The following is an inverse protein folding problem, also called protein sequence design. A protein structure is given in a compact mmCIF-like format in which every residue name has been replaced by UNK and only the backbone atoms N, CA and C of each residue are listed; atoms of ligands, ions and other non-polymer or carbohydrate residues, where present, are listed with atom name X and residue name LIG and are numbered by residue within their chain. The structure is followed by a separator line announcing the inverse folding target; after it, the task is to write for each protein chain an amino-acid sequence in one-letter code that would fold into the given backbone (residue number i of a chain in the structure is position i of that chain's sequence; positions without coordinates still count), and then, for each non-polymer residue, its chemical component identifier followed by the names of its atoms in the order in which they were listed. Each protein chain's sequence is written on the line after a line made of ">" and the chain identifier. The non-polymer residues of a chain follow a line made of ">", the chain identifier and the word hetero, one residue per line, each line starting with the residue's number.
data_IF_786419347348
#
_entry.id   IF_786419347348
#
_cell.length_a   1.000
_cell.length_b   1.000
_cell.length_c   1.000
_cell.angle_alpha   90.00
_cell.angle_beta   90.00
_cell.angle_gamma   90.00
#
_symmetry.space_group_name_H-M   'P 1'
#
loop_
_entity.id
_entity.type
_entity.pdbx_description
1 polymer ?
#
# COMPACT_ATOMS: atom_id res chain seq x y z
N UNK A 1 12.84 -54.70 -11.45
CA UNK A 1 12.67 -53.24 -12.16
C UNK A 1 11.77 -52.37 -12.37
N UNK A 2 10.23 -52.78 -12.62
CA UNK A 2 9.16 -51.96 -12.59
C UNK A 2 8.45 -51.29 -11.82
N UNK A 3 8.80 -51.57 -10.38
CA UNK A 3 8.47 -50.51 -9.15
C UNK A 3 9.25 -49.25 -9.10
N UNK A 4 10.47 -49.45 -9.60
CA UNK A 4 11.51 -48.30 -9.56
C UNK A 4 11.45 -47.28 -10.71
N UNK A 5 11.16 -47.93 -12.16
CA UNK A 5 10.48 -47.12 -12.96
C UNK A 5 8.91 -46.54 -12.73
N UNK A 6 7.96 -46.83 -12.40
CA UNK A 6 6.49 -46.68 -11.45
C UNK A 6 6.54 -44.98 -10.78
N UNK A 7 8.48 -45.53 -9.45
CA UNK A 7 8.52 -44.05 -8.55
C UNK A 7 9.28 -43.12 -9.84
N UNK A 8 10.25 -43.43 -10.55
CA UNK A 8 10.65 -42.47 -11.66
C UNK A 8 9.28 -41.30 -12.05
N UNK A 9 8.65 -42.24 -12.85
CA UNK A 9 7.33 -41.38 -13.35
C UNK A 9 6.47 -40.88 -12.71
N UNK A 10 6.29 -40.84 -11.46
CA UNK A 10 5.61 -40.26 -10.34
C UNK A 10 6.42 -38.91 -10.14
N UNK A 11 7.57 -39.07 -9.59
CA UNK A 11 8.37 -38.20 -9.78
C UNK A 11 8.82 -36.83 -10.54
N UNK A 12 8.99 -37.24 -11.72
CA UNK A 12 8.98 -37.02 -13.25
C UNK A 12 7.57 -36.11 -13.67
N UNK A 13 6.42 -36.66 -13.44
CA UNK A 13 4.66 -36.11 -13.84
C UNK A 13 4.90 -34.76 -12.50
N UNK A 14 5.36 -35.22 -11.11
CA UNK A 14 5.20 -34.12 -10.06
C UNK A 14 6.21 -32.68 -10.30
N UNK A 15 7.65 -32.99 -10.67
CA UNK A 15 8.07 -32.29 -11.20
C UNK A 15 7.37 -31.38 -12.46
N UNK A 16 7.39 -31.96 -13.34
CA UNK A 16 6.71 -31.23 -15.19
C UNK A 16 5.26 -30.73 -14.14
N UNK A 17 4.47 -30.90 -13.21
CA UNK A 17 3.10 -30.49 -12.70
C UNK A 17 3.94 -29.33 -11.78
N UNK A 18 4.58 -29.16 -11.07
CA UNK A 18 5.58 -28.34 -10.40
C UNK A 18 6.27 -27.21 -11.31
N UNK A 19 6.84 -27.30 -12.71
CA UNK A 19 7.06 -26.18 -13.43
C UNK A 19 6.30 -26.02 -14.77
N UNK A 20 5.03 -26.64 -14.68
CA UNK A 20 3.98 -25.73 -15.37
C UNK A 20 2.96 -25.01 -14.03
N UNK A 21 3.05 -25.33 -12.89
CA UNK A 21 2.61 -24.48 -12.32
C UNK A 21 3.18 -23.20 -11.98
N UNK A 22 4.51 -22.92 -12.08
CA UNK A 22 5.24 -21.98 -11.98
C UNK A 22 5.12 -20.84 -13.21
N UNK A 23 5.38 -21.67 -14.54
CA UNK A 23 5.31 -20.45 -16.01
C UNK A 23 3.73 -19.58 -15.72
N UNK A 24 3.45 -19.73 -15.17
CA UNK A 24 1.99 -18.90 -14.73
C UNK A 24 2.33 -17.79 -13.93
N UNK A 25 2.68 -17.87 -12.97
CA UNK A 25 2.79 -16.69 -12.08
C UNK A 25 3.41 -15.28 -12.57
N UNK A 26 2.88 -14.45 -11.50
CA UNK A 26 3.40 -12.97 -12.36
C UNK A 26 3.90 -11.83 -11.35
N UNK A 27 4.33 -11.24 -11.32
CA UNK A 27 4.21 -10.03 -9.75
C UNK A 27 3.22 -9.07 -10.80
N UNK A 28 2.31 -8.54 -9.82
CA UNK A 28 1.24 -7.61 -11.01
C UNK A 28 0.73 -6.55 -9.84
N UNK A 29 0.46 -5.48 -10.71
CA UNK A 29 -0.59 -4.80 -10.09
C UNK A 29 -2.18 -5.60 -9.74
N UNK A 30 -2.25 -5.00 -8.32
CA UNK A 30 -3.87 -5.33 -7.38
C UNK A 30 -4.19 -4.70 -6.40
N UNK A 31 -5.68 -4.77 -6.98
CA UNK A 31 -6.62 -3.67 -6.17
C UNK A 31 -7.51 -4.27 -5.69
N UNK A 32 -7.63 -5.51 -5.74
CA UNK A 32 -8.23 -6.35 -4.52
C UNK A 32 -8.45 -6.41 -3.09
N UNK A 33 -7.43 -5.53 -2.67
CA UNK A 33 -7.40 -5.59 -0.97
C UNK A 33 -8.77 -4.91 -0.80
N UNK A 34 -9.73 -6.22 -0.81
CA UNK A 34 -11.08 -6.50 0.33
C UNK A 34 -11.38 -5.16 1.18
N UNK A 35 -11.59 -3.70 0.98
CA UNK A 35 -11.57 -2.83 2.07
C UNK A 35 -13.23 -3.04 2.45
N UNK A 36 -13.28 -3.39 3.88
CA UNK A 36 -14.89 -3.19 3.81
C UNK A 36 -14.86 -1.14 4.19
N UNK A 37 -15.86 -1.08 3.56
CA UNK A 37 -15.88 0.42 3.67
C UNK A 37 -17.17 0.85 4.80
N UNK A 38 -17.74 -0.13 4.79
CA UNK A 38 -19.34 0.26 5.44
C UNK A 38 -18.17 0.87 7.15
N UNK A 39 -16.87 0.00 7.42
CA UNK A 39 -16.48 -0.16 8.46
C UNK A 39 -15.63 1.26 8.96
N UNK A 40 -15.23 1.89 8.23
CA UNK A 40 -15.15 3.42 7.83
C UNK A 40 -16.07 4.51 8.38
N UNK A 41 -15.99 4.51 9.40
CA UNK A 41 -17.13 5.02 10.44
C UNK A 41 -16.99 6.80 9.94
N UNK A 42 -18.19 6.78 8.47
CA UNK A 42 -18.57 8.18 8.51
C UNK A 42 -19.64 9.21 9.05
N UNK A 43 -20.18 8.54 10.74
CA UNK A 43 -20.31 9.68 11.74
C UNK A 43 -19.26 10.30 12.13
N UNK A 44 -18.48 10.17 12.10
CA UNK A 44 -17.37 11.19 12.91
C UNK A 44 -17.60 12.56 11.99
N UNK A 45 -18.10 12.76 10.94
CA UNK A 45 -18.21 14.20 9.71
C UNK A 45 -18.62 15.36 10.58
N UNK A 46 -19.05 14.66 12.02
CA UNK A 46 -19.68 16.27 13.10
C UNK A 46 -18.80 16.88 13.64
N UNK A 47 -17.64 16.97 13.12
CA UNK A 47 -16.10 17.28 13.85
C UNK A 47 -15.40 17.55 12.18
N UNK A 48 -15.61 17.27 11.24
CA UNK A 48 -14.58 17.83 10.14
C UNK A 48 -14.68 18.81 10.50
N UNK A 49 -13.69 19.53 10.89
CA UNK A 49 -13.33 21.05 10.46
C UNK A 49 -13.33 20.81 8.94
N UNK A 50 -13.73 21.44 8.21
CA UNK A 50 -14.01 22.29 6.85
C UNK A 50 -12.44 22.59 6.44
N UNK A 51 -11.91 21.57 6.13
CA UNK A 51 -10.10 22.28 6.03
C UNK A 51 -10.09 22.78 4.01
N UNK A 52 -9.80 24.09 4.09
CA UNK A 52 -11.02 25.02 3.31
C UNK A 52 -9.50 24.34 2.07
N UNK A 53 -10.75 24.19 0.80
CA UNK A 53 -10.37 23.76 -0.27
C UNK A 53 -8.49 23.91 -1.14
N UNK A 54 -7.66 24.39 -0.14
CA UNK A 54 -6.26 25.03 -0.10
C UNK A 54 -5.15 23.47 0.34
N UNK A 55 -6.27 22.91 1.69
CA UNK A 55 -5.06 21.62 1.95
C UNK A 55 -4.91 20.43 1.13
N UNK A 56 -5.69 20.18 -0.04
CA UNK A 56 -5.43 19.07 -1.05
C UNK A 56 -4.72 20.16 -2.57
N UNK A 57 -4.17 20.84 -2.67
CA UNK A 57 -2.89 19.81 -3.18
C UNK A 57 -2.10 19.48 -3.05
N UNK A 58 -2.97 18.07 -3.50
CA UNK A 58 -1.80 17.23 -4.44
C UNK A 58 -1.63 18.36 -5.80
N UNK A 59 -0.07 18.58 -6.52
CA UNK A 59 -0.56 18.96 -7.84
C UNK A 59 -0.44 17.93 -8.83
N UNK A 60 -1.85 17.55 -9.30
CA UNK A 60 -2.02 16.76 -10.26
C UNK A 60 -2.45 18.02 -11.50
N UNK A 61 -1.06 18.90 -11.81
CA UNK A 61 -1.01 19.25 -12.59
C UNK A 61 0.09 19.51 -13.19
N UNK A 62 1.12 18.58 -13.83
CA UNK A 62 2.04 18.14 -14.73
C UNK A 62 2.10 19.09 -16.07
N UNK A 63 2.46 20.39 -15.83
CA UNK A 63 3.41 21.43 -17.11
C UNK A 63 4.30 20.37 -17.46
N UNK A 64 4.70 19.57 -18.27
CA UNK A 64 5.88 19.76 -18.69
C UNK A 64 7.25 20.09 -18.32
N UNK A 65 7.97 20.18 -17.13
CA UNK A 65 8.72 20.99 -16.67
C UNK A 65 10.27 19.92 -16.41
N UNK A 66 11.28 20.76 -17.23
CA UNK A 66 12.36 19.86 -17.39
C UNK A 66 12.92 19.72 -15.99
N UNK A 67 13.62 18.72 -15.93
CA UNK A 67 14.88 17.75 -15.16
C UNK A 67 15.05 19.10 -14.03
N UNK A 68 14.31 19.56 -12.95
CA UNK A 68 15.16 20.48 -11.93
C UNK A 68 15.26 19.34 -11.07
N UNK A 69 16.66 19.28 -9.64
CA UNK A 69 16.56 18.97 -8.88
C UNK A 69 15.98 18.80 -7.92
N UNK A 70 14.92 18.33 -7.26
CA UNK A 70 13.49 18.20 -5.88
C UNK A 70 14.49 18.65 -4.66
N UNK A 71 13.94 20.07 -4.16
CA UNK A 71 14.36 20.60 -3.23
C UNK A 71 13.65 19.90 -1.76
N UNK A 72 14.39 20.02 -0.65
CA UNK A 72 14.07 19.50 0.57
C UNK A 72 13.00 20.06 1.01
N UNK A 73 12.75 21.29 0.51
CA UNK A 73 11.66 21.77 1.09
C UNK A 73 10.22 21.41 0.75
N UNK A 74 9.86 20.38 -0.31
CA UNK A 74 8.86 19.39 -0.89
C UNK A 74 8.46 18.63 -0.18
N UNK A 75 9.43 17.77 0.74
CA UNK A 75 8.87 16.44 0.99
C UNK A 75 8.74 17.11 3.21
N UNK A 76 9.15 18.07 3.01
CA UNK A 76 8.80 18.90 4.64
C UNK A 76 7.30 19.10 4.33
N UNK A 77 6.42 19.50 3.55
CA UNK A 77 5.05 19.77 3.52
C UNK A 77 4.63 18.48 3.45
N UNK A 78 4.70 17.18 2.81
CA UNK A 78 3.90 16.18 3.35
C UNK A 78 4.04 15.26 4.87
N UNK A 79 5.28 15.89 5.51
CA UNK A 79 5.81 15.11 6.96
C UNK A 79 4.88 16.14 8.01
N UNK A 80 4.64 17.60 7.61
CA UNK A 80 3.80 18.22 8.66
C UNK A 80 2.55 17.99 8.73
N UNK A 81 1.68 17.32 7.80
CA UNK A 81 0.64 16.99 7.84
C UNK A 81 0.20 15.95 8.97
N UNK A 82 1.05 14.72 8.75
CA UNK A 82 0.79 13.49 9.81
C UNK A 82 1.38 13.41 11.20
N UNK A 83 2.74 15.04 11.17
CA UNK A 83 2.77 15.21 12.02
C UNK A 83 1.70 16.53 13.27
N UNK A 84 0.46 17.12 12.29
CA UNK A 84 -0.48 17.66 12.74
C UNK A 84 -1.50 16.58 13.53
N UNK A 85 -1.01 15.43 12.65
CA UNK A 85 -1.97 13.80 13.06
C UNK A 85 -1.54 13.10 14.41
N UNK A 86 -0.24 13.70 15.37
CA UNK A 86 -0.03 13.24 16.14
C UNK A 86 0.79 12.09 16.05
N UNK A 87 1.56 12.07 14.75
CA UNK A 87 2.09 10.55 14.23
C UNK A 87 3.65 10.34 13.74
N UNK A 88 4.79 9.72 14.00
CA UNK A 88 5.88 10.34 13.03
C UNK A 88 6.38 9.59 12.08
N UNK A 89 5.50 8.18 11.67
CA UNK A 89 5.43 7.29 10.88
C UNK A 89 4.30 7.57 9.85
N UNK A 90 3.42 7.86 10.04
CA UNK A 90 2.43 7.86 8.89
C UNK A 90 2.73 9.26 8.17
N UNK A 91 3.02 8.86 6.53
CA UNK A 91 3.18 9.63 5.59
C UNK A 91 4.22 9.68 4.45
N UNK A 92 4.91 10.43 4.13
CA UNK A 92 5.55 10.36 2.77
C UNK A 92 7.03 10.11 3.21
N UNK A 93 7.65 8.57 3.89
CA UNK A 93 8.62 8.28 4.90
C UNK A 93 8.35 9.19 6.35
N UNK A 94 9.34 8.74 7.25
CA UNK A 94 8.97 9.34 8.30
C UNK A 94 10.26 10.23 9.02
N UNK A 95 9.62 10.92 10.45
CA UNK A 95 10.52 11.75 10.67
C UNK A 95 10.90 11.31 12.28
N UNK A 96 10.46 10.10 12.79
CA UNK A 96 11.09 9.46 13.57
C UNK A 96 12.78 9.77 13.93
N UNK A 97 13.40 10.25 14.64
CA UNK A 97 14.79 9.89 15.33
C UNK A 97 14.98 8.58 15.45
N UNK A 98 14.04 7.51 16.12
CA UNK A 98 14.40 6.21 15.98
C UNK A 98 13.39 5.50 15.93
N UNK A 99 13.60 4.09 15.69
CA UNK A 99 12.31 2.75 15.38
C UNK A 99 11.56 2.58 16.99
N UNK A 100 11.82 3.56 17.64
CA UNK A 100 11.14 3.01 18.92
C UNK A 100 10.45 4.69 19.39
N UNK A 101 10.99 5.57 18.37
CA UNK A 101 10.51 7.05 18.12
C UNK A 101 8.90 7.40 18.11
N UNK A 102 7.80 6.85 18.73
CA UNK A 102 6.52 7.13 18.23
C UNK A 102 6.01 8.25 18.53
N UNK A 103 4.91 9.42 17.72
CA UNK A 103 4.26 10.42 18.33
C UNK A 103 3.28 9.93 19.13
N UNK A 104 2.29 11.02 19.94
CA UNK A 104 1.02 11.23 20.39
C UNK A 104 0.20 10.14 20.33
N UNK A 105 -0.02 9.77 19.27
CA UNK A 105 -1.31 8.86 18.68
C UNK A 105 -0.44 7.54 18.37
N UNK A 106 -0.01 7.01 19.83
CA UNK A 106 1.08 5.82 19.42
C UNK A 106 0.72 4.47 18.93
N UNK A 107 -0.94 4.24 19.20
CA UNK A 107 -0.82 3.07 18.50
C UNK A 107 -1.10 2.85 17.21
N UNK A 108 -1.72 3.91 16.26
CA UNK A 108 -1.89 4.39 15.07
C UNK A 108 -0.15 4.54 14.48
N UNK A 109 0.31 5.12 15.35
CA UNK A 109 1.89 5.85 13.98
C UNK A 109 2.75 3.62 14.31
N UNK A 110 2.49 3.11 15.40
CA UNK A 110 2.97 1.66 15.20
C UNK A 110 2.39 1.43 13.89
N UNK A 111 1.29 1.04 13.19
CA UNK A 111 0.93 0.88 12.02
C UNK A 111 1.46 1.45 10.91
N UNK A 112 1.64 2.64 10.98
CA UNK A 112 2.60 3.44 9.49
C UNK A 112 4.04 2.69 10.16
N UNK A 113 4.49 2.75 11.19
CA UNK A 113 6.09 1.80 11.21
C UNK A 113 6.20 0.80 10.46
N UNK A 114 4.76 0.07 11.19
CA UNK A 114 5.31 -1.75 10.87
C UNK A 114 4.91 -1.80 9.53
N UNK A 115 4.14 -1.13 8.42
CA UNK A 115 3.90 -0.53 7.15
C UNK A 115 5.23 0.20 6.49
N UNK A 116 5.54 0.98 6.91
CA UNK A 116 7.59 1.57 6.70
C UNK A 116 8.36 0.67 6.43
N UNK A 117 7.94 -0.70 7.52
CA UNK A 117 9.15 -1.88 6.84
C UNK A 117 9.14 -2.98 6.03
N UNK A 118 8.09 -3.01 5.30
CA UNK A 118 7.71 -3.69 3.83
C UNK A 118 9.01 -4.01 3.71
N UNK A 119 9.22 -5.05 3.49
CA UNK A 119 10.70 -5.78 3.20
C UNK A 119 10.88 -5.57 1.42
N UNK A 120 9.97 -5.23 0.93
CA UNK A 120 9.63 -5.00 -0.57
C UNK A 120 8.87 -4.10 -1.19
N UNK A 121 9.46 -2.67 -1.36
CA UNK A 121 8.41 -1.66 -2.03
C UNK A 121 9.11 -1.47 -3.02
N UNK A 122 8.26 -0.35 -4.25
CA UNK A 122 8.54 0.05 -5.28
C UNK A 122 8.37 1.81 -4.89
N UNK A 123 9.89 2.23 -4.81
CA UNK A 123 9.34 3.93 -4.60
C UNK A 123 8.35 4.29 -5.63
N UNK A 124 8.18 5.81 -5.61
CA UNK A 124 7.51 6.38 -6.54
C UNK A 124 8.52 6.68 -7.64
N UNK A 125 7.93 6.77 -9.03
CA UNK A 125 8.44 7.00 -10.32
C UNK A 125 9.77 5.73 -10.90
N UNK A 126 9.52 4.77 -9.58
CA UNK A 126 11.01 3.61 -9.76
C UNK A 126 9.76 2.61 -10.65
N UNK A 127 10.78 1.14 -10.86
CA UNK A 127 10.67 0.14 -11.63
C UNK A 127 10.88 -0.57 -11.19
N UNK A 128 10.45 -2.16 -10.91
CA UNK A 128 10.88 -3.33 -10.21
C UNK A 128 9.96 -4.31 -10.80
N UNK A 129 10.63 -5.11 -11.01
CA UNK A 129 9.15 -6.09 -11.28
C UNK A 129 8.71 -6.32 -12.93
N UNK A 130 9.45 -5.34 -13.73
CA UNK A 130 8.60 -4.71 -14.79
C UNK A 130 7.33 -4.24 -14.26
N UNK A 131 6.95 -3.83 -13.12
CA UNK A 131 6.52 -3.00 -12.64
C UNK A 131 6.55 -1.52 -12.66
N UNK A 132 5.97 -0.19 -13.03
CA UNK A 132 6.48 1.06 -12.92
C UNK A 132 5.54 1.39 -12.22
N UNK A 133 5.87 2.39 -10.89
CA UNK A 133 5.13 2.89 -10.01
C UNK A 133 4.64 4.68 -10.33
N UNK A 134 3.81 4.60 -11.34
CA UNK A 134 3.25 6.62 -11.72
C UNK A 134 2.68 6.94 -10.66
N UNK A 135 2.66 7.24 -9.55
CA UNK A 135 2.66 7.72 -8.12
C UNK A 135 4.00 8.44 -7.67
N UNK A 136 3.71 9.07 -6.96
CA UNK A 136 5.31 10.16 -6.68
C UNK A 136 4.83 9.78 -4.87
N UNK A 137 4.48 8.70 -4.55
CA UNK A 137 4.58 7.90 -3.22
C UNK A 137 4.55 6.17 -3.48
N UNK A 138 5.29 5.70 -2.08
CA UNK A 138 5.93 4.32 -2.40
C UNK A 138 4.74 3.12 -2.18
N UNK A 139 5.07 2.22 -3.14
CA UNK A 139 3.27 1.00 -3.27
C UNK A 139 4.59 0.19 -2.37
N UNK A 140 3.67 -0.60 -2.39
CA UNK A 140 4.38 -1.79 -1.20
C UNK A 140 3.36 -2.82 -2.10
N UNK A 141 4.09 -4.44 -1.26
CA UNK A 141 3.44 -5.63 -1.36
C UNK A 141 1.85 -5.57 -0.78
N UNK A 142 0.84 -6.48 -1.33
CA UNK A 142 -0.12 -6.66 -1.02
C UNK A 142 -0.77 -6.74 0.31
N UNK A 143 0.45 -7.81 0.97
CA UNK A 143 0.44 -8.70 2.18
C UNK A 143 0.17 -6.96 3.54
N UNK A 144 1.35 -6.05 3.32
CA UNK A 144 1.62 -5.21 3.88
C UNK A 144 0.47 -3.81 4.10
N UNK A 145 -0.15 -3.71 3.06
CA UNK A 145 -0.69 -3.07 3.26
C UNK A 145 -2.23 -4.00 3.73
N UNK A 146 -2.93 -5.30 3.75
CA UNK A 146 -3.82 -5.92 4.30
C UNK A 146 -2.79 -5.71 5.86
N UNK A 147 -2.27 -5.93 6.02
CA UNK A 147 -1.86 -5.82 7.62
C UNK A 147 -2.02 -4.67 7.76
N UNK A 148 -1.49 -3.55 7.39
CA UNK A 148 -1.54 -2.09 7.85
C UNK A 148 -3.33 -1.76 8.28
N UNK A 149 -4.16 -1.96 6.96
CA UNK A 149 -5.58 -2.04 7.19
C UNK A 149 -6.07 -2.86 8.37
N UNK A 150 -5.91 -3.99 8.86
CA UNK A 150 -6.57 -4.84 9.72
C UNK A 150 -5.70 -3.88 11.27
N UNK A 151 -4.37 -3.41 10.96
CA UNK A 151 -4.17 -2.78 12.36
C UNK A 151 -4.04 -1.42 12.39
N UNK A 152 -4.58 -0.76 11.81
CA UNK A 152 -5.52 0.66 11.54
C UNK A 152 -7.59 0.36 12.37
N UNK A 153 -7.66 -0.62 11.67
CA UNK A 153 -9.30 -1.02 11.97
C UNK A 153 -9.03 -1.22 13.52
N UNK A 154 -7.86 -1.92 13.74
CA UNK A 154 -8.05 -2.64 15.56
C UNK A 154 -7.59 -1.52 15.98
N UNK A 155 -6.84 -0.84 16.05
CA UNK A 155 -6.79 0.98 17.16
C UNK A 155 -7.64 1.34 16.82
N UNK A 156 -8.93 1.54 15.97
CA UNK A 156 -10.01 2.60 16.19
C UNK A 156 -10.05 3.41 16.74
N UNK A 157 -9.25 4.63 16.28
CA UNK A 157 -9.23 6.31 16.85
C UNK A 157 -10.19 6.74 15.78
N UNK A 158 -9.88 8.01 15.83
CA UNK A 158 -10.03 9.42 15.46
C UNK A 158 -9.16 9.14 13.94
N UNK A 159 -8.12 8.96 14.87
CA UNK A 159 -6.40 8.90 13.91
C UNK A 159 -6.35 7.92 12.59
N UNK A 160 -6.82 7.02 13.59
CA UNK A 160 -5.88 5.59 12.73
C UNK A 160 -7.54 5.37 11.66
N UNK A 161 -8.30 5.81 11.44
CA UNK A 161 -9.67 5.73 10.91
C UNK A 161 -9.12 6.94 9.64
N UNK A 162 -8.91 8.00 10.34
CA UNK A 162 -8.71 9.55 9.53
C UNK A 162 -7.18 8.90 8.52
N UNK A 163 -6.58 8.05 8.51
CA UNK A 163 -5.06 7.54 7.95
C UNK A 163 -5.40 6.27 6.82
N UNK A 164 -6.45 5.47 7.42
CA UNK A 164 -7.22 4.14 6.49
C UNK A 164 -7.60 5.32 5.33
N UNK A 165 -8.67 6.39 5.45
CA UNK A 165 -9.63 6.86 4.62
C UNK A 165 -8.41 7.96 3.81
N UNK A 166 -7.39 8.57 4.14
CA UNK A 166 -6.52 8.90 3.31
C UNK A 166 -6.08 7.99 2.30
N UNK A 167 -5.41 6.89 3.11
CA UNK A 167 -4.49 6.06 1.85
C UNK A 167 -5.09 5.09 1.68
N UNK A 168 -6.36 4.30 2.14
CA UNK A 168 -7.26 2.80 1.71
C UNK A 168 -8.39 4.03 0.29
N UNK A 169 -8.96 5.27 0.41
CA UNK A 169 -9.86 5.84 0.03
C UNK A 169 -9.20 6.91 -0.74
N UNK A 170 -8.63 7.63 -0.35
CA UNK A 170 -8.87 9.11 -1.21
C UNK A 170 -7.38 9.27 -2.08
N UNK A 171 -6.05 8.35 -1.74
CA UNK A 171 -5.32 7.78 -2.89
C UNK A 171 -5.49 7.40 -3.69
N UNK A 172 -6.15 5.99 -3.48
CA UNK A 172 -7.14 5.20 -4.11
C UNK A 172 -5.71 4.43 -4.89
N UNK A 173 -4.76 3.72 -4.03
CA UNK A 173 -3.30 3.31 -4.00
C UNK A 173 -3.32 1.86 -4.81
N UNK A 174 -2.70 1.43 -5.33
CA UNK A 174 -2.53 -0.34 -5.90
C UNK A 174 -1.32 -0.83 -5.27
N UNK A 175 -1.22 -1.96 -4.45
CA UNK A 175 -0.60 -2.76 -3.80
C UNK A 175 0.18 -3.90 -5.21
N UNK A 176 0.85 -4.64 -5.05
CA UNK A 176 1.33 -5.96 -5.64
C UNK A 176 1.81 -7.12 -5.20
N UNK A 177 1.58 -8.05 -5.73
CA UNK A 177 1.58 -9.64 -5.59
C UNK A 177 1.74 -10.45 -6.43
N UNK A 178 2.25 -11.34 -6.40
CA UNK A 178 2.46 -12.52 -7.11
C UNK A 178 1.23 -13.50 -7.04
N UNK A 179 0.84 -12.92 -8.63
CA UNK A 179 -0.54 -13.97 -9.22
C UNK A 179 -0.45 -14.56 -10.56
N UNK A 180 -1.56 -15.42 -10.89
CA UNK A 180 -1.93 -15.79 -12.15
C UNK A 180 -2.71 -14.36 -13.12
N UNK A 181 -2.31 -14.25 -14.25
CA UNK A 181 -2.45 -13.30 -15.31
C UNK A 181 -4.15 -13.18 -14.90
N UNK A 182 -4.50 -11.60 -14.86
CA UNK A 182 -6.27 -11.56 -14.83
C UNK A 182 -6.92 -11.91 -16.45
N UNK A 183 -6.96 -12.97 -16.64
CA UNK A 183 -8.05 -12.84 -17.72
C UNK A 183 -9.50 -12.84 -18.02
N UNK A 184 -9.80 -12.43 -17.08
CA UNK A 184 -11.03 -11.49 -17.35
C UNK A 184 -11.42 -10.80 -15.76
N UNK A 185 -12.82 -10.18 -15.62
CA UNK A 185 -13.27 -9.86 -14.69
C UNK A 185 -14.65 -10.46 -14.41
N UNK A 186 -14.96 -11.11 -13.67
CA UNK A 186 -16.50 -11.56 -13.29
C UNK A 186 -17.46 -10.49 -12.84
N UNK A 187 -16.88 -9.64 -12.32
CA UNK A 187 -17.59 -8.37 -11.41
C UNK A 187 -17.11 -7.34 -11.05
N UNK A 188 -17.46 -6.11 -11.17
CA UNK A 188 -16.98 -4.82 -10.58
C UNK A 188 -17.81 -4.69 -9.00
N UNK A 189 -16.69 -4.59 -8.20
CA UNK A 189 -17.25 -4.35 -7.33
C UNK A 189 -17.39 -3.27 -7.01
N UNK A 190 -18.63 -2.12 -7.12
CA UNK A 190 -18.21 -0.67 -6.82
C UNK A 190 -18.57 -0.03 -5.78
N UNK A 191 -17.99 0.45 -4.49
CA UNK A 191 -17.96 0.55 -3.09
C UNK A 191 -18.65 1.97 -3.24
N UNK A 192 -19.98 2.19 -2.74
CA UNK A 192 -20.42 3.09 -2.50
C UNK A 192 -20.19 4.55 -1.97
#
# INVERSE_FOLDING_TARGET
>A
MIIKMKGLVKILIALHLLYINVEGLQIMWDNSVDYDFNDIDISTRSEQVRLPNRFFIFPAEIPRLKKQRISESKISQTNDYFQLLGTKWCGAGNIAENDDDLGRERDTDKCCRNHDFCPDIIEGYQTKYNLTNPSFYTRLQCNCDTEFYKCLKSVNTKTSTQVGHIYFTALGTQCYKEDYPVTGCDKYTYFP
#
